data_IF_713487806848
#
_entry.id   IF_713487806848
#
_cell.length_a   1.000
_cell.length_b   1.000
_cell.length_c   1.000
_cell.angle_alpha   90.00
_cell.angle_beta   90.00
_cell.angle_gamma   90.00
#
_symmetry.space_group_name_H-M   'P 1'
#
loop_
_entity.id
_entity.type
_entity.pdbx_description
1 polymer ?
#
# COMPACT_ATOMS: atom_id res chain seq x y z
N UNK A 1 15.18 -1.76 -7.16
CA UNK A 1 15.57 -0.73 -8.09
C UNK A 1 14.34 0.16 -7.88
N UNK A 2 15.14 1.36 -8.42
CA UNK A 2 14.55 2.73 -8.32
C UNK A 2 13.25 2.42 -9.30
N UNK A 3 13.41 2.50 -11.00
CA UNK A 3 12.36 2.80 -11.66
C UNK A 3 12.47 0.68 -12.34
N UNK A 4 11.19 0.38 -12.49
CA UNK A 4 11.34 -1.19 -12.68
C UNK A 4 11.93 -1.45 -14.35
N UNK A 5 11.80 -0.65 -15.27
CA UNK A 5 12.07 0.03 -16.69
C UNK A 5 13.20 0.44 -16.84
N UNK A 6 13.83 0.97 -15.92
CA UNK A 6 15.16 1.96 -16.18
C UNK A 6 16.64 1.14 -15.33
N UNK A 7 17.02 0.43 -15.00
CA UNK A 7 18.06 0.09 -14.34
C UNK A 7 19.45 1.24 -14.07
N UNK A 8 19.31 2.40 -14.93
CA UNK A 8 20.51 3.45 -14.59
C UNK A 8 20.39 4.39 -13.34
N UNK A 9 18.91 4.28 -13.18
CA UNK A 9 18.49 4.74 -11.99
C UNK A 9 18.63 4.32 -10.55
N UNK A 10 19.19 3.23 -10.82
CA UNK A 10 19.76 2.53 -9.61
C UNK A 10 18.84 1.50 -8.52
N UNK A 11 19.56 1.48 -7.22
CA UNK A 11 19.03 0.67 -6.32
C UNK A 11 18.07 1.15 -5.14
N UNK A 12 17.29 1.35 -4.88
CA UNK A 12 16.80 1.35 -3.15
C UNK A 12 16.85 0.50 -2.44
N UNK A 13 17.13 1.26 -0.61
CA UNK A 13 16.82 -0.06 0.22
C UNK A 13 15.59 0.04 0.39
N UNK A 14 15.13 -0.95 0.40
CA UNK A 14 13.51 -1.77 0.89
C UNK A 14 13.80 -2.29 2.71
N UNK A 15 13.20 -1.37 3.21
CA UNK A 15 12.91 -2.11 4.79
C UNK A 15 11.82 -2.99 4.84
N UNK A 16 11.84 -4.20 5.54
CA UNK A 16 11.07 -5.54 5.47
C UNK A 16 11.24 -5.16 6.93
N UNK A 17 9.71 -5.63 7.72
CA UNK A 17 9.31 -5.89 8.87
C UNK A 17 8.47 -6.98 9.19
N UNK A 18 8.11 -7.74 10.63
CA UNK A 18 6.92 -8.10 10.88
C UNK A 18 5.74 -7.60 10.73
N UNK A 19 6.00 -6.03 11.17
CA UNK A 19 4.43 -5.23 11.29
C UNK A 19 4.66 -4.24 9.92
N UNK A 20 3.32 -4.12 8.74
CA UNK A 20 3.62 -3.15 7.88
C UNK A 20 2.08 -2.48 8.12
N UNK A 21 1.95 -1.29 7.60
CA UNK A 21 0.72 -0.59 7.05
C UNK A 21 0.86 -1.03 5.39
N UNK A 22 -0.90 -1.45 5.55
CA UNK A 22 -1.86 -1.41 4.04
C UNK A 22 -2.71 -0.29 3.51
N UNK A 23 -2.91 0.01 3.08
CA UNK A 23 -4.26 0.74 2.51
C UNK A 23 -5.44 0.01 3.06
N UNK A 24 -6.41 0.82 3.73
CA UNK A 24 -7.70 -0.01 4.24
C UNK A 24 -8.41 -0.77 3.16
N UNK A 25 -8.69 0.45 2.13
CA UNK A 25 -9.70 0.30 0.72
C UNK A 25 -8.79 -0.98 -0.07
N UNK A 26 -7.09 -0.98 0.04
CA UNK A 26 -6.98 -2.14 -0.56
C UNK A 26 -7.06 -3.76 0.28
N UNK A 27 -7.26 -3.69 1.23
CA UNK A 27 -8.04 -4.97 2.04
C UNK A 27 -9.41 -5.22 2.27
N UNK A 28 -10.32 -4.44 2.17
CA UNK A 28 -11.84 -4.16 1.80
C UNK A 28 -11.84 -5.67 1.26
N UNK A 29 -12.84 -6.57 1.93
CA UNK A 29 -13.71 -7.89 1.12
C UNK A 29 -12.88 -9.15 1.02
N UNK A 30 -11.63 -8.77 1.91
CA UNK A 30 -10.13 -9.42 2.11
C UNK A 30 -10.64 -10.58 2.91
N UNK A 31 -10.52 -12.36 3.28
CA UNK A 31 -10.91 -13.53 3.39
C UNK A 31 -9.86 -14.16 4.47
N UNK A 32 -10.27 -14.46 5.42
CA UNK A 32 -9.16 -15.27 6.01
C UNK A 32 -8.68 -16.72 5.06
N UNK A 33 -7.23 -17.20 4.79
CA UNK A 33 -6.93 -17.68 4.25
C UNK A 33 -6.49 -17.06 2.51
N UNK A 34 -6.92 -16.12 2.21
CA UNK A 34 -6.37 -15.55 0.74
C UNK A 34 -4.71 -14.93 0.91
N UNK A 35 -4.43 -15.37 -0.08
CA UNK A 35 -3.20 -14.81 -0.31
C UNK A 35 -3.04 -13.21 -1.32
N UNK A 36 -2.13 -12.66 -0.36
CA UNK A 36 -1.70 -10.87 -0.86
C UNK A 36 -0.65 -11.24 -1.26
N UNK A 37 -0.17 -10.60 -2.65
CA UNK A 37 1.39 -9.92 -2.94
C UNK A 37 1.92 -8.63 -2.05
N UNK A 38 2.74 -8.75 -1.36
CA UNK A 38 3.34 -7.17 -1.32
C UNK A 38 4.10 -7.23 -2.00
N UNK A 39 4.20 -6.01 -2.90
CA UNK A 39 5.03 -5.61 -3.58
C UNK A 39 6.90 -5.73 -3.22
N UNK A 40 7.67 -6.08 -4.16
CA UNK A 40 8.63 -5.96 -4.10
C UNK A 40 9.33 -7.09 -2.67
N UNK A 41 8.48 -7.90 -1.78
CA UNK A 41 8.81 -8.29 -0.52
C UNK A 41 7.96 -9.60 -1.03
N UNK A 42 6.94 -10.39 -1.68
CA UNK A 42 6.40 -11.61 -1.52
C UNK A 42 5.02 -11.81 -1.47
N UNK A 43 4.74 -13.09 -1.36
CA UNK A 43 3.40 -13.36 -0.99
C UNK A 43 3.24 -13.59 0.76
N UNK A 44 1.92 -13.23 1.00
CA UNK A 44 1.83 -13.51 2.43
C UNK A 44 0.16 -13.96 2.54
N UNK A 45 -0.11 -15.06 3.24
CA UNK A 45 -1.20 -15.62 3.68
C UNK A 45 -1.97 -15.12 4.61
N UNK A 46 -3.22 -15.03 4.49
CA UNK A 46 -3.83 -14.16 5.82
C UNK A 46 -4.31 -15.61 6.63
N UNK A 47 -4.04 -15.45 7.74
CA UNK A 47 -4.36 -15.98 8.79
C UNK A 47 -5.64 -15.99 9.71
N UNK A 48 -5.51 -14.38 10.10
CA UNK A 48 -6.74 -13.49 10.72
C UNK A 48 -6.60 -12.42 10.35
N UNK A 49 -8.08 -12.22 10.73
CA UNK A 49 -8.88 -10.65 10.77
C UNK A 49 -9.31 -10.64 12.00
N UNK A 50 -9.08 -9.12 12.48
CA UNK A 50 -10.38 -8.76 13.05
C UNK A 50 -11.35 -7.92 12.10
N UNK A 51 -12.24 -8.53 12.63
CA UNK A 51 -13.75 -7.71 11.87
C UNK A 51 -13.94 -7.07 11.34
N UNK A 52 -13.01 -5.87 11.74
CA UNK A 52 -13.32 -4.16 11.04
C UNK A 52 -11.90 -3.81 9.98
N UNK A 53 -11.11 -4.99 9.73
CA UNK A 53 -10.10 -5.20 8.86
C UNK A 53 -8.83 -3.92 9.21
N UNK A 54 -8.98 -3.21 10.65
CA UNK A 54 -7.79 -2.42 10.83
C UNK A 54 -6.53 -3.25 10.99
N UNK A 55 -6.84 -4.20 11.70
CA UNK A 55 -5.95 -5.26 12.06
C UNK A 55 -6.13 -6.55 11.23
N UNK A 56 -5.27 -7.25 10.46
CA UNK A 56 -4.94 -8.21 10.46
C UNK A 56 -3.63 -9.12 10.56
N UNK A 57 -3.40 -10.63 10.58
CA UNK A 57 -2.45 -11.35 10.55
C UNK A 57 -1.88 -12.55 9.13
N UNK A 58 -0.63 -12.32 9.05
CA UNK A 58 -0.64 -13.14 7.86
C UNK A 58 0.65 -13.63 8.28
N UNK A 59 0.75 -14.89 7.44
CA UNK A 59 2.15 -15.35 7.41
C UNK A 59 2.79 -15.45 6.29
N UNK A 60 4.34 -15.22 5.89
CA UNK A 60 4.78 -15.08 4.65
C UNK A 60 5.02 -16.90 4.60
N UNK A 61 4.63 -17.12 2.99
CA UNK A 61 4.63 -18.04 2.09
C UNK A 61 6.03 -18.22 1.20
N UNK A 62 6.96 -18.94 1.73
CA UNK A 62 8.70 -19.05 0.57
C UNK A 62 7.37 -19.80 -0.33
N UNK A 63 8.59 -19.69 -1.89
CA UNK A 63 7.96 -19.29 -3.11
C UNK A 63 6.89 -19.54 -3.64
N UNK A 64 5.64 -18.49 -2.52
CA UNK A 64 4.55 -18.11 -3.09
C UNK A 64 3.98 -17.66 -4.82
N UNK A 65 2.83 -18.09 -5.03
CA UNK A 65 2.41 -17.94 -6.52
C UNK A 65 2.08 -16.20 -6.58
N UNK A 66 3.24 -15.79 -7.26
CA UNK A 66 2.79 -14.47 -7.37
C UNK A 66 1.83 -14.00 -8.42
N UNK A 67 1.48 -15.12 -9.03
CA UNK A 67 0.09 -14.97 -10.38
C UNK A 67 -1.06 -15.45 -10.14
N UNK A 68 -0.96 -16.26 -9.08
CA UNK A 68 -2.35 -16.99 -8.15
C UNK A 68 -3.09 -16.26 -7.28
N UNK A 69 -2.08 -14.89 -6.68
CA UNK A 69 -2.41 -14.23 -5.94
C UNK A 69 -3.56 -12.76 -6.21
N UNK A 70 -4.91 -12.82 -6.11
CA UNK A 70 -5.96 -11.83 -6.42
C UNK A 70 -5.54 -10.08 -6.09
N UNK A 71 -4.62 -9.81 -4.87
CA UNK A 71 -4.41 -8.65 -5.04
C UNK A 71 -2.65 -8.21 -4.71
N UNK A 72 -2.05 -7.17 -5.37
CA UNK A 72 -0.88 -6.57 -5.42
C UNK A 72 -0.74 -5.28 -4.44
N UNK A 73 -0.11 -5.58 -3.27
CA UNK A 73 -0.50 -3.86 -2.40
C UNK A 73 1.52 -3.33 -2.42
N UNK A 74 0.84 -1.80 -2.40
CA UNK A 74 1.48 -1.31 -1.75
C UNK A 74 1.62 -1.38 -0.16
N UNK A 75 2.80 -1.36 0.08
CA UNK A 75 2.87 -1.36 1.92
C UNK A 75 4.18 -0.80 2.43
N UNK A 76 4.13 -0.15 3.67
CA UNK A 76 5.24 0.40 4.31
C UNK A 76 5.57 -0.08 5.87
N UNK A 77 6.89 -0.60 5.83
CA UNK A 77 7.48 -0.95 7.29
C UNK A 77 7.09 -0.23 8.46
N UNK A 78 6.77 -0.21 9.72
CA UNK A 78 6.81 0.80 10.61
C UNK A 78 7.27 -0.19 11.91
N UNK A 79 7.71 -1.05 11.49
CA UNK A 79 8.94 -1.64 12.75
C UNK A 79 7.90 -1.91 13.82
N UNK A 80 8.94 -2.68 14.84
CA UNK A 80 8.56 -3.18 16.36
C UNK A 80 9.55 -2.37 16.93
N UNK A 81 9.17 -1.29 17.92
CA UNK A 81 9.48 -0.37 18.73
C UNK A 81 10.49 -1.17 19.91
N UNK A 82 10.01 -2.45 20.04
CA UNK A 82 10.29 -3.58 21.61
C UNK A 82 11.64 -4.02 20.64
N UNK A 83 11.76 -4.29 19.44
CA UNK A 83 12.98 -4.97 18.71
C UNK A 83 13.58 -4.56 17.99
N UNK A 84 15.16 -4.08 18.56
CA UNK A 84 15.97 -3.36 17.67
C UNK A 84 16.19 -4.21 16.04
N UNK A 85 15.80 -5.50 16.30
CA UNK A 85 16.63 -5.69 14.87
C UNK A 85 15.10 -5.29 13.80
N UNK A 86 13.94 -5.12 13.81
CA UNK A 86 13.06 -4.81 12.95
C UNK A 86 12.54 -3.19 12.92
N UNK A 87 13.36 -2.37 13.52
CA UNK A 87 13.29 -1.09 13.89
C UNK A 87 13.00 -0.87 12.04
N UNK A 88 12.06 0.35 11.81
CA UNK A 88 11.71 0.78 10.42
C UNK A 88 11.52 1.94 11.28
N UNK A 89 12.21 2.95 10.26
CA UNK A 89 11.83 4.14 10.60
C UNK A 89 10.98 5.08 9.44
N UNK A 90 9.89 5.23 9.68
CA UNK A 90 8.76 6.25 9.42
C UNK A 90 9.24 7.41 9.46
N UNK A 91 8.88 8.37 8.37
CA UNK A 91 8.61 9.79 8.49
C UNK A 91 7.12 10.25 8.38
N UNK A 92 6.78 10.56 9.78
CA UNK A 92 5.74 11.89 9.52
C UNK A 92 5.37 12.63 8.59
N UNK A 93 4.42 12.59 7.81
CA UNK A 93 4.25 13.28 6.33
C UNK A 93 2.98 13.72 6.45
N UNK A 94 2.20 15.08 6.01
CA UNK A 94 1.28 15.38 5.51
C UNK A 94 0.57 15.26 3.80
N UNK A 95 -0.19 14.44 3.83
CA UNK A 95 -0.58 14.11 2.31
C UNK A 95 -1.44 14.91 2.12
N UNK A 96 -1.76 15.39 0.71
CA UNK A 96 -2.58 16.73 0.68
C UNK A 96 -2.84 15.93 -1.06
N UNK A 97 -4.19 15.60 -1.35
CA UNK A 97 -4.57 15.24 -2.39
C UNK A 97 -5.58 16.23 -2.92
N UNK A 98 -5.18 16.50 -4.17
CA UNK A 98 -5.80 17.73 -4.94
C UNK A 98 -6.75 17.53 -6.14
N UNK A 99 -7.76 17.81 -6.38
CA UNK A 99 -8.93 17.21 -7.51
C UNK A 99 -8.60 18.59 -8.43
N UNK A 100 -9.63 18.82 -9.28
CA UNK A 100 -9.86 19.75 -10.13
C UNK A 100 -10.83 20.36 -9.63
N UNK A 101 -10.08 21.82 -9.81
CA UNK A 101 -11.07 22.78 -8.85
C UNK A 101 -12.39 23.24 -9.66
N UNK A 102 -12.63 23.10 -10.82
CA UNK A 102 -13.57 22.63 -11.71
C UNK A 102 -13.86 21.97 -11.97
N UNK A 103 -15.34 21.42 -11.91
CA UNK A 103 -16.48 19.92 -12.23
C UNK A 103 -16.57 20.28 -13.86
N UNK A 104 -16.79 21.58 -14.31
CA UNK A 104 -16.65 21.48 -15.78
C UNK A 104 -15.80 21.84 -16.29
N UNK A 105 -15.98 20.50 -17.64
CA UNK A 105 -14.41 20.89 -18.77
C UNK A 105 -14.52 21.77 -19.20
N UNK A 106 -15.50 22.96 -19.26
CA UNK A 106 -15.35 24.42 -20.17
C UNK A 106 -16.12 25.33 -19.63
N UNK A 107 -15.87 26.10 -19.31
CA UNK A 107 -16.60 27.42 -18.83
C UNK A 107 -17.17 28.04 -20.47
N UNK A 108 -18.18 27.92 -20.32
CA UNK A 108 -19.23 29.04 -21.65
C UNK A 108 -19.09 30.91 -21.27
N UNK A 109 -19.64 31.07 -22.38
CA UNK A 109 -19.85 32.46 -21.76
C UNK A 109 -21.07 32.84 -20.98
N UNK A 110 -21.60 33.32 -19.74
CA UNK A 110 -22.26 33.91 -18.95
C UNK A 110 -22.12 32.72 -17.56
N UNK A 111 -20.97 31.69 -17.57
CA UNK A 111 -20.83 31.22 -16.30
C UNK A 111 -20.40 31.68 -15.26
N UNK A 112 -20.40 31.37 -14.07
CA UNK A 112 -19.84 31.59 -13.06
C UNK A 112 -19.08 30.56 -12.50
N UNK A 113 -17.36 31.01 -12.61
CA UNK A 113 -17.00 29.79 -12.21
C UNK A 113 -17.10 29.22 -10.62
N UNK A 114 -17.70 30.02 -9.77
CA UNK A 114 -18.39 29.77 -8.14
C UNK A 114 -18.87 28.53 -7.90
N UNK A 115 -19.76 28.46 -9.23
CA UNK A 115 -20.65 27.20 -9.57
C UNK A 115 -20.42 26.14 -9.91
N UNK A 116 -18.89 26.04 -10.18
CA UNK A 116 -18.44 24.40 -11.05
C UNK A 116 -17.55 24.18 -10.09
#
# INVERSE_FOLDING_TARGET
>A
DYHPKNPDMGKRVVRISNKVLLETIDVEGMEEGEEMVLMRWGVVKVTKMDGTANEMWGTYVPDGNVKAAKRKLSWMAVGDDDDDSQKATTTPCTLMEFDNLITKAKLEEGDNFQDH
#
